data_IF_041814020978
#
_entry.id   IF_041814020978
#
_cell.length_a   1.000
_cell.length_b   1.000
_cell.length_c   1.000
_cell.angle_alpha   90.00
_cell.angle_beta   90.00
_cell.angle_gamma   90.00
#
_symmetry.space_group_name_H-M   'P 1'
#
loop_
_entity.id
_entity.type
_entity.pdbx_description
1 polymer ?
#
# COMPACT_ATOMS: atom_id res chain seq x y z
N UNK A 1 20.27 0.63 -1.42
CA UNK A 1 20.62 1.69 -3.08
C UNK A 1 20.80 0.27 -3.69
N UNK A 2 20.08 0.13 -4.91
CA UNK A 2 20.13 -1.11 -5.53
C UNK A 2 21.50 -0.48 -6.83
N UNK A 3 21.87 -1.99 -7.28
CA UNK A 3 23.32 -2.39 -8.26
C UNK A 3 22.64 -2.76 -9.60
N UNK A 4 23.13 -2.41 -10.48
CA UNK A 4 23.34 -3.06 -11.93
C UNK A 4 23.98 -4.28 -11.81
N UNK A 5 23.17 -5.17 -12.27
CA UNK A 5 24.03 -6.91 -12.43
C UNK A 5 24.27 -7.24 -13.59
N UNK A 6 24.83 -8.52 -14.05
CA UNK A 6 24.85 -8.50 -15.21
C UNK A 6 23.99 -10.50 -15.35
N UNK A 7 22.92 -10.39 -16.46
CA UNK A 7 22.35 -11.68 -16.29
C UNK A 7 22.60 -12.39 -17.76
N UNK A 8 23.10 -13.84 -17.52
CA UNK A 8 23.79 -14.38 -18.57
C UNK A 8 22.59 -15.63 -19.38
N UNK A 9 22.75 -15.51 -20.57
CA UNK A 9 22.36 -16.12 -21.43
C UNK A 9 22.76 -16.97 -22.31
N UNK A 10 22.13 -18.20 -23.18
CA UNK A 10 23.03 -18.97 -24.40
C UNK A 10 23.11 -17.83 -25.36
N UNK A 11 22.44 -16.72 -25.33
CA UNK A 11 22.31 -15.95 -26.48
C UNK A 11 23.05 -14.37 -26.46
N UNK A 12 23.51 -14.30 -25.43
CA UNK A 12 24.32 -13.19 -24.96
C UNK A 12 24.48 -12.83 -23.14
N UNK A 13 24.50 -11.67 -22.44
CA UNK A 13 24.24 -11.32 -21.42
C UNK A 13 23.27 -9.93 -21.40
N UNK A 14 22.41 -9.27 -20.47
CA UNK A 14 21.98 -7.63 -20.47
C UNK A 14 21.69 -8.28 -18.99
N UNK A 15 21.88 -6.25 -18.78
CA UNK A 15 22.00 -6.03 -17.88
C UNK A 15 20.41 -5.97 -16.60
N UNK A 16 20.69 -5.66 -15.72
CA UNK A 16 19.15 -6.02 -14.67
C UNK A 16 19.63 -4.56 -13.71
N UNK A 17 18.63 -3.92 -13.27
CA UNK A 17 18.54 -3.29 -11.73
C UNK A 17 18.10 -4.34 -10.76
N UNK A 18 19.26 -4.50 -9.82
CA UNK A 18 18.53 -5.03 -8.15
C UNK A 18 18.34 -3.80 -7.18
N UNK A 19 17.21 -4.19 -6.56
CA UNK A 19 17.08 -3.59 -5.29
C UNK A 19 16.92 -4.97 -4.57
N UNK A 20 17.78 -3.85 -3.10
CA UNK A 20 17.91 -5.09 -2.02
C UNK A 20 16.71 -5.05 -0.77
N UNK A 21 16.64 -5.69 0.21
CA UNK A 21 15.48 -5.18 1.16
C UNK A 21 16.03 -4.51 2.30
N UNK A 22 16.01 -3.89 3.64
CA UNK A 22 17.10 -3.71 3.94
C UNK A 22 17.78 -4.19 4.77
N UNK A 23 16.97 -5.23 4.99
CA UNK A 23 17.50 -6.60 6.13
C UNK A 23 18.63 -7.70 4.91
N UNK A 24 18.66 -7.25 3.84
CA UNK A 24 19.81 -7.84 3.04
C UNK A 24 19.39 -8.95 2.29
N UNK A 25 18.41 -9.61 2.52
CA UNK A 25 17.60 -10.76 2.21
C UNK A 25 15.84 -10.60 1.91
N UNK A 26 15.18 -11.19 1.01
CA UNK A 26 14.24 -11.55 0.90
C UNK A 26 13.62 -12.10 -0.45
N UNK A 27 12.17 -12.78 -0.18
CA UNK A 27 11.54 -13.45 -1.31
C UNK A 27 12.26 -12.25 -2.73
N UNK A 28 12.39 -13.39 -3.72
CA UNK A 28 12.60 -12.86 -5.30
C UNK A 28 11.34 -12.11 -6.14
N UNK A 29 11.34 -11.16 -6.74
CA UNK A 29 10.33 -10.55 -7.76
C UNK A 29 11.29 -10.14 -9.07
N UNK A 30 10.71 -10.90 -9.95
CA UNK A 30 11.31 -10.10 -11.49
C UNK A 30 10.28 -8.73 -12.03
N UNK A 31 10.64 -7.76 -12.14
CA UNK A 31 10.07 -6.54 -11.99
C UNK A 31 10.16 -6.46 -13.56
N UNK A 32 9.04 -6.49 -14.59
CA UNK A 32 9.10 -6.46 -15.91
C UNK A 32 8.65 -4.67 -16.32
N UNK A 33 9.54 -4.51 -17.12
CA UNK A 33 9.32 -2.42 -17.65
C UNK A 33 8.32 -2.73 -18.15
N UNK A 34 8.08 -1.42 -18.13
CA UNK A 34 6.70 -0.67 -19.45
C UNK A 34 7.74 -0.29 -20.68
N UNK A 35 7.22 -0.05 -21.71
CA UNK A 35 7.84 0.30 -23.05
C UNK A 35 8.97 1.30 -23.09
N UNK A 36 9.32 2.20 -21.82
CA UNK A 36 10.14 2.84 -21.71
C UNK A 36 11.57 2.07 -21.29
N UNK A 37 12.20 1.19 -20.80
CA UNK A 37 13.14 0.37 -20.80
C UNK A 37 13.27 0.71 -19.19
N UNK A 38 14.67 0.46 -18.59
CA UNK A 38 14.74 0.72 -17.26
C UNK A 38 15.03 1.71 -16.64
N UNK A 39 14.21 2.85 -17.30
CA UNK A 39 13.91 4.61 -15.93
C UNK A 39 13.93 4.34 -14.91
N UNK A 40 13.81 5.91 -14.48
CA UNK A 40 13.60 6.16 -13.05
C UNK A 40 12.84 5.81 -12.45
N UNK A 41 11.38 5.54 -13.23
CA UNK A 41 10.34 5.00 -12.71
C UNK A 41 10.18 3.75 -12.45
N UNK A 42 10.91 2.87 -13.05
CA UNK A 42 11.20 1.04 -12.62
C UNK A 42 11.80 0.99 -11.20
N UNK A 43 13.08 1.75 -11.46
CA UNK A 43 14.33 1.65 -10.56
C UNK A 43 13.14 2.60 -9.45
N UNK A 44 12.64 3.36 -9.19
CA UNK A 44 12.10 3.72 -8.13
C UNK A 44 10.67 2.78 -7.79
N UNK A 45 9.92 1.93 -8.36
CA UNK A 45 9.14 0.81 -7.61
C UNK A 45 10.11 -0.49 -7.31
N UNK A 46 11.19 -0.70 -8.10
CA UNK A 46 11.83 -1.91 -7.92
C UNK A 46 12.40 -1.25 -6.00
N UNK A 47 12.68 -0.04 -6.16
CA UNK A 47 13.19 -0.02 -4.64
C UNK A 47 12.03 0.31 -3.39
N UNK A 48 10.72 0.52 -3.44
CA UNK A 48 9.46 0.44 -3.16
C UNK A 48 9.08 -0.82 -2.92
N UNK A 49 9.04 -1.91 -3.59
CA UNK A 49 9.26 -3.25 -3.21
C UNK A 49 10.20 -4.06 -2.34
N UNK A 50 11.10 -3.41 -2.64
CA UNK A 50 12.56 -3.77 -1.31
C UNK A 50 11.94 -2.72 -0.53
N UNK A 51 11.14 -1.75 -0.24
CA UNK A 51 10.74 -1.61 1.49
C UNK A 51 9.88 -2.40 1.78
N UNK A 52 9.05 -2.93 1.16
CA UNK A 52 8.06 -4.44 1.41
C UNK A 52 9.13 -5.29 1.53
N UNK A 53 10.30 -5.67 1.52
CA UNK A 53 11.04 -6.63 2.00
C UNK A 53 11.55 -7.72 0.83
N UNK A 54 11.65 -7.30 -0.58
CA UNK A 54 11.64 -8.17 -1.83
C UNK A 54 13.08 -8.15 -1.95
N UNK A 55 13.38 -8.89 -2.46
CA UNK A 55 15.06 -8.95 -3.36
C UNK A 55 14.18 -8.63 -5.16
N UNK A 56 14.27 -7.68 -5.38
CA UNK A 56 13.97 -7.27 -6.72
C UNK A 56 14.65 -6.55 -7.66
N UNK A 57 14.89 -7.86 -9.07
CA UNK A 57 15.24 -7.52 -10.15
C UNK A 57 14.55 -7.11 -11.01
N UNK A 58 14.88 -5.66 -11.79
CA UNK A 58 14.63 -5.00 -12.86
C UNK A 58 15.36 -5.30 -14.10
N UNK A 59 15.19 -6.68 -15.23
CA UNK A 59 15.53 -6.91 -16.61
C UNK A 59 15.82 -5.81 -17.65
N UNK A 60 16.86 -5.49 -18.24
CA UNK A 60 16.68 -4.89 -19.67
C UNK A 60 16.26 -5.96 -20.59
N UNK A 61 14.84 -5.68 -20.40
CA UNK A 61 14.11 -6.52 -21.91
C UNK A 61 14.38 -5.97 -22.84
N UNK A 62 14.79 -4.82 -23.49
CA UNK A 62 14.91 -4.45 -25.22
C UNK A 62 16.83 -4.27 -24.82
N UNK A 63 17.30 -5.05 -24.64
CA UNK A 63 18.91 -5.41 -24.80
C UNK A 63 18.86 -6.23 -26.22
N UNK A 64 18.18 -7.17 -26.79
CA UNK A 64 17.95 -7.93 -28.30
C UNK A 64 17.58 -6.73 -29.35
N UNK A 65 17.23 -5.59 -28.73
CA UNK A 65 16.80 -4.13 -29.76
C UNK A 65 17.69 -3.67 -30.15
N UNK A 66 18.05 -2.56 -28.30
CA UNK A 66 19.04 -1.82 -28.25
C UNK A 66 19.12 -2.27 -27.06
N UNK A 67 20.47 -2.35 -25.86
CA UNK A 67 20.83 -2.15 -24.74
C UNK A 67 20.12 -0.64 -24.15
N UNK A 68 20.00 -0.62 -22.55
CA UNK A 68 20.35 0.40 -21.86
C UNK A 68 19.54 1.47 -22.11
N UNK A 69 17.96 1.11 -22.63
CA UNK A 69 17.13 2.06 -22.70
C UNK A 69 16.83 2.51 -21.92
N UNK A 70 16.25 3.73 -21.34
CA UNK A 70 15.83 4.67 -20.59
C UNK A 70 14.94 6.13 -21.05
N UNK A 71 13.84 6.33 -21.16
CA UNK A 71 13.27 6.76 -22.05
C UNK A 71 12.20 7.63 -20.74
N UNK A 72 10.97 8.91 -20.92
CA UNK A 72 10.59 9.07 -20.79
C UNK A 72 9.00 8.70 -21.28
N UNK A 73 7.95 8.99 -20.29
CA UNK A 73 6.32 8.83 -21.26
C UNK A 73 6.30 10.29 -22.02
N UNK A 74 7.11 11.25 -22.34
CA UNK A 74 7.08 12.54 -22.78
C UNK A 74 7.63 12.56 -23.98
N UNK A 75 6.88 13.50 -25.11
CA UNK A 75 7.59 13.88 -26.39
C UNK A 75 8.28 12.89 -27.30
N UNK A 76 9.42 13.02 -27.86
CA UNK A 76 9.86 11.87 -28.86
C UNK A 76 10.18 11.12 -28.28
N UNK A 77 10.33 11.01 -27.07
CA UNK A 77 10.61 9.42 -26.45
C UNK A 77 9.64 8.45 -26.25
N UNK A 78 8.16 8.87 -26.14
CA UNK A 78 7.21 8.29 -26.50
C UNK A 78 7.09 7.52 -27.69
N UNK A 79 7.12 8.57 -28.54
CA UNK A 79 7.34 7.75 -30.33
C UNK A 79 8.26 6.73 -30.91
N UNK A 80 9.71 6.97 -29.73
CA UNK A 80 10.20 5.94 -29.73
C UNK A 80 10.47 4.76 -29.41
N UNK A 81 9.71 5.13 -27.97
CA UNK A 81 9.12 3.71 -27.16
C UNK A 81 8.04 2.72 -27.98
N UNK A 82 7.52 3.31 -28.72
CA UNK A 82 6.05 2.93 -29.21
C UNK A 82 6.81 1.67 -30.47
N UNK A 83 8.33 2.57 -31.19
CA UNK A 83 8.57 1.48 -32.41
C UNK A 83 9.63 0.25 -31.35
N UNK A 84 10.11 0.69 -30.39
CA UNK A 84 10.49 -0.39 -29.41
C UNK A 84 9.66 -1.12 -28.76
N UNK A 85 8.64 -1.03 -28.49
CA UNK A 85 7.49 -2.23 -28.27
C UNK A 85 6.80 -2.69 -29.76
N UNK A 86 6.80 -2.28 -30.94
CA UNK A 86 6.69 -2.80 -32.66
C UNK A 86 7.50 -3.49 -32.29
N UNK A 87 8.59 -3.73 -32.13
CA UNK A 87 10.07 -4.58 -32.37
C UNK A 87 9.81 -5.81 -31.98
N UNK A 88 9.12 -5.66 -30.71
CA UNK A 88 9.34 -6.95 -29.29
C UNK A 88 8.57 -7.55 -29.42
N UNK A 89 9.80 -8.76 -29.75
CA UNK A 89 9.23 -10.22 -29.39
C UNK A 89 8.96 -10.25 -28.06
N UNK A 90 7.39 -11.10 -28.07
CA UNK A 90 6.97 -11.22 -26.33
C UNK A 90 7.74 -12.56 -26.16
N UNK A 91 7.57 -13.75 -27.21
CA UNK A 91 8.23 -15.35 -27.25
C UNK A 91 9.53 -14.75 -25.96
N UNK A 92 10.41 -14.18 -26.95
CA UNK A 92 11.99 -13.65 -26.10
C UNK A 92 11.84 -13.19 -25.05
N UNK A 93 10.82 -12.30 -24.27
CA UNK A 93 10.98 -11.55 -23.43
C UNK A 93 10.18 -12.25 -22.34
N UNK A 94 9.74 -13.38 -22.42
CA UNK A 94 9.30 -14.86 -21.45
C UNK A 94 10.79 -15.22 -21.39
N UNK A 95 10.88 -15.79 -22.35
CA UNK A 95 12.59 -16.56 -21.84
C UNK A 95 13.63 -15.45 -21.41
N UNK A 96 13.35 -14.15 -21.51
CA UNK A 96 14.81 -13.47 -20.73
C UNK A 96 14.13 -13.38 -19.13
N UNK A 97 13.01 -13.19 -18.84
CA UNK A 97 12.15 -13.24 -17.80
C UNK A 97 12.49 -14.18 -16.61
N UNK A 98 12.23 -15.28 -17.77
CA UNK A 98 12.91 -16.94 -16.76
C UNK A 98 14.10 -16.76 -16.40
N UNK A 99 15.36 -16.21 -17.48
CA UNK A 99 16.97 -15.88 -16.86
C UNK A 99 16.84 -15.64 -16.06
N UNK A 100 16.11 -14.11 -15.81
CA UNK A 100 16.33 -13.00 -14.63
C UNK A 100 15.73 -13.99 -13.67
N UNK A 101 14.59 -14.37 -13.26
CA UNK A 101 14.10 -15.30 -12.37
C UNK A 101 15.40 -16.52 -11.35
N UNK A 102 16.14 -17.38 -12.70
CA UNK A 102 16.78 -17.92 -12.69
C UNK A 102 18.04 -17.88 -11.88
N UNK A 103 18.72 -16.25 -12.39
CA UNK A 103 19.54 -15.79 -12.39
C UNK A 103 19.18 -14.83 -10.54
N UNK A 104 18.02 -13.93 -10.22
CA UNK A 104 17.65 -13.76 -9.73
C UNK A 104 18.04 -14.62 -7.87
N UNK A 105 17.23 -16.38 -8.00
CA UNK A 105 17.44 -17.07 -7.53
C UNK A 105 18.60 -17.71 -6.77
N UNK A 106 19.70 -17.68 -8.30
CA UNK A 106 20.83 -18.23 -7.77
C UNK A 106 22.28 -16.89 -6.64
N UNK A 107 21.19 -15.99 -6.23
CA UNK A 107 21.87 -14.97 -5.75
C UNK A 107 21.46 -15.25 -3.95
N UNK A 108 22.48 -15.05 -3.07
CA UNK A 108 22.49 -14.66 -1.67
C UNK A 108 21.20 -13.76 -1.11
N UNK A 109 21.15 -12.71 -1.69
CA UNK A 109 19.89 -11.93 -1.70
C UNK A 109 18.79 -12.36 -1.09
N UNK A 110 18.72 -13.44 -2.58
CA UNK A 110 16.93 -13.71 -2.64
C UNK A 110 16.85 -15.53 -2.02
N UNK A 111 15.83 -15.47 -0.76
CA UNK A 111 15.60 -16.46 -0.10
C UNK A 111 13.78 -16.60 -0.48
N UNK A 112 13.79 -18.00 -0.46
CA UNK A 112 12.36 -18.16 -0.98
C UNK A 112 12.04 -18.61 -1.86
N UNK A 113 10.62 -17.96 -2.34
CA UNK A 113 9.56 -18.26 -3.66
C UNK A 113 10.11 -16.91 -3.97
N UNK A 114 9.54 -17.02 -5.75
CA UNK A 114 10.22 -16.05 -6.62
C UNK A 114 8.67 -15.75 -7.75
N UNK A 115 8.21 -14.64 -7.83
CA UNK A 115 6.99 -14.30 -9.02
C UNK A 115 8.06 -13.32 -9.69
N UNK A 116 6.54 -12.46 -10.52
CA UNK A 116 6.86 -11.45 -11.31
C UNK A 116 5.94 -10.69 -11.58
N UNK A 117 6.27 -9.02 -11.50
CA UNK A 117 5.97 -8.46 -11.15
C UNK A 117 5.93 -7.14 -12.95
N UNK A 118 4.51 -6.69 -12.97
CA UNK A 118 5.02 -5.69 -14.24
C UNK A 118 3.91 -4.67 -14.96
N UNK A 119 4.12 -3.46 -15.37
CA UNK A 119 3.04 -2.84 -15.52
C UNK A 119 3.29 -2.56 -17.69
N UNK A 120 1.81 -2.65 -17.81
CA UNK A 120 2.03 -2.35 -19.51
C UNK A 120 2.24 -4.10 -19.68
N UNK A 121 3.34 -3.40 -21.03
CA UNK A 121 3.79 -4.66 -21.15
C UNK A 121 4.52 -5.39 -20.74
N UNK A 122 5.37 -4.97 -19.47
CA UNK A 122 5.99 -5.70 -18.21
C UNK A 122 3.98 -6.66 -17.66
N UNK A 123 3.27 -5.94 -17.86
CA UNK A 123 1.92 -6.65 -17.25
C UNK A 123 1.87 -7.63 -17.80
N UNK A 124 1.58 -7.96 -19.66
CA UNK A 124 1.04 -9.17 -20.41
C UNK A 124 2.26 -9.74 -19.60
N UNK A 125 3.82 -9.54 -19.92
CA UNK A 125 4.74 -10.22 -19.49
C UNK A 125 4.74 -11.01 -18.52
N UNK A 126 4.16 -10.81 -17.14
CA UNK A 126 4.49 -11.21 -16.35
C UNK A 126 2.56 -12.42 -16.24
N UNK A 127 1.76 -11.79 -16.71
CA UNK A 127 0.34 -12.63 -17.51
C UNK A 127 1.02 -14.06 -17.95
N UNK A 128 2.18 -13.92 -19.07
CA UNK A 128 2.37 -14.79 -19.55
C UNK A 128 3.74 -15.87 -18.91
N UNK A 129 4.45 -15.42 -18.27
CA UNK A 129 5.71 -15.90 -17.36
C UNK A 129 4.91 -16.61 -16.64
N UNK A 130 3.52 -16.23 -15.84
CA UNK A 130 2.75 -17.17 -14.57
C UNK A 130 2.41 -18.77 -15.34
N UNK A 131 2.18 -18.28 -16.92
CA UNK A 131 1.45 -19.55 -17.92
C UNK A 131 2.72 -20.30 -18.34
N UNK A 132 3.63 -19.99 -18.98
CA UNK A 132 4.46 -20.62 -19.31
C UNK A 132 5.81 -21.07 -18.79
N UNK A 133 6.01 -20.52 -17.17
CA UNK A 133 7.55 -20.34 -16.60
C UNK A 133 6.57 -20.82 -15.07
N UNK A 134 7.46 -23.05 -15.34
CA UNK A 134 6.95 -23.49 -14.22
C UNK A 134 7.12 -23.22 -12.64
N UNK A 135 7.78 -22.16 -11.78
CA UNK A 135 8.34 -21.81 -10.93
C UNK A 135 8.17 -20.10 -10.48
N UNK A 136 7.08 -19.83 -11.01
CA UNK A 136 6.25 -18.23 -10.50
C UNK A 136 5.42 -18.57 -9.42
N UNK A 137 5.89 -18.25 -8.23
CA UNK A 137 4.94 -18.35 -7.09
C UNK A 137 3.37 -17.60 -7.26
N UNK A 138 4.26 -16.15 -7.63
CA UNK A 138 3.03 -15.01 -7.57
C UNK A 138 2.78 -14.31 -8.87
N UNK A 139 2.24 -13.87 -9.67
CA UNK A 139 2.25 -12.88 -10.74
C UNK A 139 1.26 -12.23 -10.74
N UNK A 140 1.71 -10.48 -10.70
CA UNK A 140 0.99 -9.84 -10.75
C UNK A 140 0.92 -8.48 -12.42
N UNK A 141 0.00 -8.40 -12.74
CA UNK A 141 -0.56 -7.62 -13.82
C UNK A 141 -1.02 -6.15 -13.55
N UNK A 142 -0.53 -5.21 -13.89
CA UNK A 142 -0.66 -4.03 -14.02
C UNK A 142 -0.84 -3.57 -15.66
N UNK A 143 -1.99 -3.25 -15.92
CA UNK A 143 -2.64 -2.72 -16.86
C UNK A 143 -2.19 -3.41 -18.14
N UNK A 144 -2.15 -4.84 -18.28
CA UNK A 144 -1.19 -5.71 -19.33
C UNK A 144 -2.12 -5.17 -20.54
N UNK A 145 -1.27 -5.11 -21.79
CA UNK A 145 -1.89 -4.96 -23.40
C UNK A 145 -1.87 -5.98 -23.86
N UNK A 146 -3.02 -6.93 -24.67
CA UNK A 146 -3.19 -7.38 -25.09
C UNK A 146 -3.05 -9.30 -24.66
N UNK A 147 -3.79 -9.15 -23.44
CA UNK A 147 -3.42 -10.27 -22.38
C UNK A 147 -4.85 -11.53 -23.16
N UNK A 148 -6.32 -10.82 -24.23
CA UNK A 148 -6.79 -11.74 -24.24
C UNK A 148 -6.60 -12.05 -25.19
N UNK A 149 -5.60 -12.37 -26.14
CA UNK A 149 -4.72 -12.67 -27.25
C UNK A 149 -4.62 -14.21 -26.49
N UNK A 150 -4.23 -14.26 -25.26
CA UNK A 150 -3.62 -15.46 -24.55
C UNK A 150 -4.51 -16.28 -23.49
N UNK A 151 -5.72 -15.86 -23.59
CA UNK A 151 -6.27 -16.52 -22.49
C UNK A 151 -6.62 -17.91 -22.61
N UNK A 152 -6.56 -18.50 -23.49
CA UNK A 152 -6.27 -19.94 -23.57
C UNK A 152 -5.30 -21.03 -23.11
N UNK A 153 -4.16 -20.19 -22.47
CA UNK A 153 -2.86 -20.27 -21.84
C UNK A 153 -2.96 -20.15 -20.21
N UNK A 154 -3.91 -19.66 -19.96
CA UNK A 154 -4.48 -20.16 -18.86
C UNK A 154 -4.93 -20.41 -17.62
N UNK A 155 -4.97 -21.69 -17.98
CA UNK A 155 -4.97 -22.98 -17.97
C UNK A 155 -3.92 -23.45 -16.96
N UNK A 156 -2.54 -22.97 -17.95
CA UNK A 156 -1.22 -23.55 -17.01
C UNK A 156 -0.58 -22.63 -15.98
N UNK A 157 -1.60 -21.72 -15.08
CA UNK A 157 -1.44 -20.80 -14.01
C UNK A 157 -1.25 -21.64 -12.87
N UNK A 158 -0.27 -22.04 -12.46
CA UNK A 158 0.13 -23.11 -11.12
C UNK A 158 0.25 -21.75 -9.97
N UNK A 159 0.72 -20.55 -9.82
CA UNK A 159 1.08 -19.75 -9.02
C UNK A 159 -0.34 -18.58 -8.70
N UNK A 160 -0.48 -17.91 -7.83
CA UNK A 160 -1.43 -16.88 -7.71
C UNK A 160 -1.28 -16.03 -8.62
N UNK A 161 -2.52 -15.48 -9.52
CA UNK A 161 -2.41 -14.55 -10.19
C UNK A 161 -3.35 -12.96 -10.47
N UNK A 162 -2.87 -11.94 -10.00
CA UNK A 162 -3.26 -10.88 -10.22
C UNK A 162 -3.63 -10.01 -11.38
N UNK A 163 -4.93 -9.51 -11.32
CA UNK A 163 -4.74 -8.98 -12.67
C UNK A 163 -5.01 -7.23 -12.40
N UNK A 164 -4.66 -6.45 -12.22
CA UNK A 164 -5.48 -5.01 -12.35
C UNK A 164 -5.04 -4.19 -13.59
N UNK A 165 -6.88 -3.73 -13.77
CA UNK A 165 -7.63 -3.48 -15.51
C UNK A 165 -8.07 -1.88 -15.31
N UNK A 166 -7.93 -1.20 -15.52
CA UNK A 166 -8.00 0.47 -15.92
C UNK A 166 -9.27 0.55 -16.53
N UNK A 167 -10.49 0.99 -15.89
CA UNK A 167 -11.78 0.79 -16.68
C UNK A 167 -11.68 1.35 -18.08
N UNK A 168 -10.94 2.28 -18.29
CA UNK A 168 -10.89 3.62 -19.18
C UNK A 168 -9.59 3.26 -20.37
N UNK A 169 -9.24 2.23 -20.40
CA UNK A 169 -7.72 1.49 -20.57
C UNK A 169 -8.33 1.35 -21.88
N UNK A 170 -7.85 2.57 -23.11
CA UNK A 170 -8.04 2.57 -24.63
C UNK A 170 -7.19 1.35 -25.04
N UNK A 171 -5.99 0.78 -24.55
CA UNK A 171 -5.67 -0.54 -25.03
C UNK A 171 -6.29 -1.88 -24.54
N UNK A 172 -6.61 -1.54 -23.07
CA UNK A 172 -7.88 -2.81 -23.13
C UNK A 172 -9.55 -2.55 -23.16
N UNK A 173 -9.92 -2.13 -24.43
CA UNK A 173 -11.05 -1.68 -24.43
C UNK A 173 -12.22 -2.59 -23.80
N UNK A 174 -13.46 -2.19 -23.63
CA UNK A 174 -14.50 -2.83 -22.62
C UNK A 174 -14.70 -4.54 -23.12
N UNK A 175 -14.60 -4.56 -24.63
CA UNK A 175 -14.66 -5.76 -25.02
C UNK A 175 -12.94 -6.96 -24.37
N UNK A 176 -12.24 -6.54 -24.42
CA UNK A 176 -11.08 -7.20 -23.94
C UNK A 176 -11.63 -7.16 -22.80
N UNK A 177 -11.26 -6.63 -21.77
CA UNK A 177 -11.77 -6.70 -20.11
C UNK A 177 -12.98 -7.62 -19.83
N UNK A 178 -14.13 -7.79 -21.00
CA UNK A 178 -15.02 -8.59 -20.51
C UNK A 178 -14.40 -10.41 -20.47
N UNK A 179 -13.49 -10.22 -21.98
CA UNK A 179 -13.40 -11.42 -22.49
C UNK A 179 -12.62 -11.85 -21.30
N UNK A 180 -11.28 -11.00 -20.63
CA UNK A 180 -10.28 -11.70 -19.82
C UNK A 180 -11.64 -12.02 -18.13
N UNK A 181 -12.50 -11.26 -18.05
CA UNK A 181 -13.24 -11.21 -16.59
C UNK A 181 -14.13 -12.83 -16.63
N UNK A 182 -14.27 -13.30 -18.38
CA UNK A 182 -15.13 -14.10 -18.28
C UNK A 182 -14.04 -15.50 -18.59
N UNK A 183 -13.34 -15.40 -19.04
CA UNK A 183 -12.02 -16.27 -19.10
C UNK A 183 -11.25 -16.83 -17.47
N UNK A 184 -11.06 -15.91 -17.02
CA UNK A 184 -10.47 -16.04 -15.73
C UNK A 184 -11.18 -16.51 -14.43
N UNK A 185 -12.78 -16.07 -14.46
CA UNK A 185 -13.40 -16.47 -13.42
C UNK A 185 -13.28 -17.89 -12.99
N UNK A 186 -13.95 -17.74 -11.82
CA UNK A 186 -14.29 -18.88 -10.74
C UNK A 186 -13.01 -19.38 -10.66
N UNK A 187 -11.65 -19.14 -10.71
CA UNK A 187 -10.41 -19.44 -10.40
C UNK A 187 -9.95 -19.45 -8.98
N UNK A 188 -9.88 -20.09 -8.70
CA UNK A 188 -9.84 -19.69 -6.73
C UNK A 188 -8.05 -19.21 -7.06
N UNK A 189 -7.05 -19.20 -7.49
CA UNK A 189 -5.74 -18.95 -7.96
C UNK A 189 -5.76 -17.50 -8.38
N UNK A 190 -6.47 -16.47 -9.61
CA UNK A 190 -6.84 -15.73 -10.13
C UNK A 190 -7.58 -14.73 -9.89
N UNK A 191 -7.21 -13.67 -9.61
CA UNK A 191 -8.20 -12.32 -9.22
C UNK A 191 -8.00 -11.75 -10.34
N UNK A 192 -9.06 -10.92 -10.34
CA UNK A 192 -9.09 -9.45 -11.54
C UNK A 192 -9.72 -8.59 -11.07
N UNK A 193 -9.21 -7.51 -10.63
CA UNK A 193 -9.80 -6.14 -10.37
C UNK A 193 -9.68 -5.04 -11.10
N UNK A 194 -10.90 -4.59 -11.48
CA UNK A 194 -11.25 -3.26 -12.40
C UNK A 194 -10.87 -1.91 -11.80
N UNK A 195 -10.26 -0.91 -12.06
CA UNK A 195 -10.64 0.09 -11.46
C UNK A 195 -11.52 1.69 -12.16
N UNK A 196 -12.13 1.48 -11.82
CA UNK A 196 -13.35 2.59 -12.31
C UNK A 196 -12.63 3.95 -12.25
N UNK A 197 -13.16 4.65 -13.39
CA UNK A 197 -12.65 6.05 -13.59
C UNK A 197 -11.47 6.20 -14.17
N UNK A 198 -10.45 5.06 -14.05
CA UNK A 198 -8.63 5.20 -14.32
C UNK A 198 -8.87 5.00 -15.63
N UNK A 199 -7.55 5.49 -16.66
CA UNK A 199 -6.99 5.19 -17.88
C UNK A 199 -5.58 4.48 -17.46
N UNK A 200 -5.19 3.73 -18.67
CA UNK A 200 -3.88 3.24 -18.72
C UNK A 200 -2.95 4.06 -17.88
N UNK A 201 -1.65 3.20 -17.33
CA UNK A 201 -0.65 3.73 -16.49
C UNK A 201 -1.32 4.50 -15.32
N UNK A 202 -2.41 4.48 -14.68
CA UNK A 202 -3.05 4.57 -13.26
C UNK A 202 -2.16 4.59 -12.09
N UNK A 203 -1.09 3.61 -12.05
CA UNK A 203 -0.27 3.52 -10.78
C UNK A 203 1.33 4.14 -11.49
N UNK A 204 1.20 4.72 -12.07
CA UNK A 204 2.73 5.24 -12.83
C UNK A 204 2.69 6.69 -11.74
N UNK A 205 3.35 6.96 -10.36
CA UNK A 205 3.27 7.71 -10.08
C UNK A 205 4.42 8.89 -10.97
N UNK A 206 3.70 10.34 -10.94
CA UNK A 206 4.35 11.22 -11.81
C UNK A 206 3.59 11.48 -12.79
N UNK A 207 2.73 10.18 -13.67
CA UNK A 207 2.56 10.33 -14.80
C UNK A 207 1.56 10.91 -14.84
N UNK A 208 0.70 11.41 -15.85
CA UNK A 208 -0.90 12.13 -16.78
C UNK A 208 -1.68 11.62 -15.96
N UNK A 209 -1.57 9.97 -16.18
CA UNK A 209 -3.03 9.42 -15.87
C UNK A 209 -3.03 8.85 -14.14
N UNK A 210 -2.06 9.36 -13.77
CA UNK A 210 -1.71 8.79 -12.16
C UNK A 210 -3.00 9.12 -11.25
N UNK A 211 -3.44 8.06 -10.54
CA UNK A 211 -4.93 8.02 -9.86
C UNK A 211 -3.89 7.42 -8.63
N UNK A 212 -3.78 8.40 -7.04
CA UNK A 212 -3.23 8.00 -6.27
C UNK A 212 -4.60 7.14 -5.04
N UNK A 213 -5.59 6.98 -5.21
CA UNK A 213 -6.90 6.14 -4.47
C UNK A 213 -6.45 4.62 -5.41
N UNK A 214 -6.36 4.50 -6.26
CA UNK A 214 -6.90 3.52 -7.35
C UNK A 214 -5.26 2.66 -7.55
N UNK A 215 -3.79 3.27 -7.86
CA UNK A 215 -2.75 3.23 -7.39
C UNK A 215 -2.35 2.30 -5.95
N UNK A 216 -2.81 2.82 -4.78
CA UNK A 216 -2.69 2.21 -3.38
C UNK A 216 -3.44 1.40 -3.66
N UNK A 217 -4.85 1.14 -3.67
CA UNK A 217 -5.93 -0.10 -3.71
C UNK A 217 -5.11 -1.25 -4.16
N UNK A 218 -4.87 -0.96 -5.50
CA UNK A 218 -3.71 -1.65 -6.75
C UNK A 218 -2.60 -2.41 -5.96
N UNK A 219 -1.75 -1.48 -5.05
CA UNK A 219 -0.63 -2.03 -4.22
C UNK A 219 -0.73 -3.24 -3.49
N UNK A 220 -1.85 -2.93 -2.39
CA UNK A 220 -2.37 -3.12 -1.22
C UNK A 220 -3.01 -4.62 -1.50
N UNK A 221 -3.22 -4.46 -2.85
CA UNK A 221 -3.39 -5.90 -3.63
C UNK A 221 -2.68 -6.90 -4.03
N UNK A 222 -1.56 -6.19 -4.87
CA UNK A 222 -0.85 -6.96 -5.03
C UNK A 222 0.37 -7.55 -3.54
N UNK A 223 0.29 -6.50 -2.41
CA UNK A 223 1.30 -6.87 -1.38
C UNK A 223 0.35 -8.44 -0.72
N UNK A 224 -0.93 -7.66 -1.03
CA UNK A 224 -1.78 -9.36 -0.12
C UNK A 224 -1.58 -10.51 -0.90
N UNK A 225 -1.78 -10.64 -2.26
CA UNK A 225 -1.76 -11.96 -2.98
C UNK A 225 0.76 -12.26 -2.87
N UNK A 226 1.25 -11.93 -2.72
CA UNK A 226 2.98 -11.78 -3.09
C UNK A 226 3.15 -11.95 -1.48
N UNK A 227 2.89 -11.31 -0.35
CA UNK A 227 2.76 -12.16 0.86
C UNK A 227 2.51 -13.51 1.20
N UNK A 228 1.30 -13.41 0.55
CA UNK A 228 0.32 -14.89 0.79
C UNK A 228 1.05 -15.97 0.56
N UNK A 229 1.70 -15.87 -0.60
CA UNK A 229 2.71 -16.52 -1.49
C UNK A 229 4.14 -16.87 -1.21
N UNK A 230 4.64 -15.61 -1.21
CA UNK A 230 6.47 -15.74 -0.89
C UNK A 230 6.86 -14.99 0.43
N UNK A 231 5.62 -14.79 1.28
CA UNK A 231 6.11 -14.00 2.36
C UNK A 231 6.42 -12.86 1.73
N UNK A 232 7.35 -11.82 2.47
CA UNK A 232 7.97 -11.85 4.07
C UNK A 232 6.58 -11.54 4.62
N UNK A 233 6.18 -12.42 5.95
CA UNK A 233 5.08 -12.02 7.13
C UNK A 233 6.01 -11.07 8.25
N UNK A 234 5.07 -10.10 8.43
CA UNK A 234 5.27 -9.52 9.67
C UNK A 234 4.46 -9.32 10.40
N UNK A 235 4.44 -9.64 11.91
CA UNK A 235 3.98 -9.90 12.74
C UNK A 235 3.74 -7.78 12.91
N UNK A 236 2.66 -7.37 12.34
CA UNK A 236 2.30 -5.66 12.37
C UNK A 236 1.80 -5.05 13.90
N UNK A 237 0.93 -6.58 14.52
CA UNK A 237 0.42 -6.25 16.31
C UNK A 237 1.52 -5.68 16.66
N UNK A 238 2.72 -6.54 16.87
CA UNK A 238 4.18 -6.44 17.75
C UNK A 238 4.41 -4.92 17.36
N UNK A 239 4.90 -5.02 15.85
CA UNK A 239 5.64 -3.61 15.43
C UNK A 239 4.47 -2.27 15.65
N UNK A 240 3.34 -2.22 15.65
CA UNK A 240 2.40 -1.31 16.40
C UNK A 240 2.76 -1.45 18.13
N UNK A 241 2.57 -2.43 18.28
CA UNK A 241 2.51 -2.40 19.97
C UNK A 241 3.70 -2.07 20.53
N UNK A 242 5.01 -2.22 19.97
CA UNK A 242 6.29 -1.65 20.49
C UNK A 242 6.36 0.20 19.83
N UNK A 243 5.83 0.50 18.57
CA UNK A 243 5.42 2.20 18.70
C UNK A 243 4.90 2.40 19.51
N UNK A 244 3.66 2.14 20.06
CA UNK A 244 3.03 2.93 21.06
C UNK A 244 3.73 2.56 22.52
N UNK A 245 4.23 1.65 22.87
CA UNK A 245 5.06 1.45 23.97
C UNK A 245 6.21 2.88 24.23
N UNK A 246 6.72 3.29 23.16
CA UNK A 246 7.79 4.37 22.52
C UNK A 246 6.99 5.39 22.83
N UNK A 247 5.92 5.58 22.36
CA UNK A 247 4.99 6.65 22.19
C UNK A 247 4.83 7.28 23.64
N UNK A 248 3.96 6.25 24.59
CA UNK A 248 2.88 6.50 25.56
C UNK A 248 3.71 5.62 26.90
N UNK A 249 4.18 4.81 26.72
CA UNK A 249 5.18 4.39 27.80
C UNK A 249 6.47 4.63 28.39
N UNK A 250 7.46 4.85 27.50
CA UNK A 250 8.81 5.30 27.75
C UNK A 250 8.60 6.48 27.50
N UNK A 251 8.31 6.89 26.74
CA UNK A 251 8.41 8.65 25.73
C UNK A 251 9.10 8.74 25.26
N UNK A 252 10.27 7.84 24.44
CA UNK A 252 11.40 8.01 23.66
C UNK A 252 10.86 8.35 21.90
N UNK A 253 11.12 9.32 21.63
CA UNK A 253 10.96 9.71 20.42
C UNK A 253 12.31 9.08 19.53
N UNK A 254 13.21 9.29 19.67
CA UNK A 254 14.32 8.73 18.86
C UNK A 254 14.09 7.49 18.38
N UNK A 255 13.73 6.77 19.64
CA UNK A 255 12.60 4.92 19.59
C UNK A 255 12.28 5.05 18.80
N UNK A 256 10.58 5.62 19.01
CA UNK A 256 9.52 5.95 18.00
C UNK A 256 9.97 6.06 16.32
N UNK A 257 11.01 6.97 16.17
CA UNK A 257 11.64 7.73 14.74
C UNK A 257 12.12 6.38 14.40
N UNK A 258 12.70 5.91 14.86
CA UNK A 258 13.45 4.48 14.42
C UNK A 258 12.75 3.41 13.92
N UNK A 259 11.37 3.42 14.51
CA UNK A 259 10.26 2.13 14.16
C UNK A 259 9.77 2.74 12.33
N UNK A 260 10.01 3.94 11.99
CA UNK A 260 9.16 4.67 10.57
C UNK A 260 9.96 4.31 9.50
N UNK A 261 9.33 4.93 8.40
CA UNK A 261 10.29 4.76 7.50
C UNK A 261 11.01 5.84 6.93
N UNK A 262 11.85 6.53 6.00
CA UNK A 262 12.87 7.56 5.94
C UNK A 262 12.39 8.97 6.09
N UNK A 263 10.75 8.66 5.18
CA UNK A 263 10.02 9.78 4.75
C UNK A 263 8.27 9.13 5.53
N UNK A 264 8.30 9.65 6.68
CA UNK A 264 7.11 8.94 7.59
C UNK A 264 5.99 10.13 7.45
N UNK A 265 5.10 9.48 7.32
CA UNK A 265 3.98 10.43 7.94
C UNK A 265 2.36 10.39 8.85
N UNK A 266 2.42 11.50 9.92
CA UNK A 266 1.17 11.52 10.50
C UNK A 266 0.11 12.27 10.73
N UNK A 267 -1.04 11.81 10.53
CA UNK A 267 -2.13 12.67 10.47
C UNK A 267 -3.21 12.42 11.54
N UNK A 268 -3.43 13.63 12.44
CA UNK A 268 -4.87 13.33 13.11
C UNK A 268 -5.91 14.29 12.32
N UNK A 269 -6.74 13.25 11.78
CA UNK A 269 -7.82 13.91 10.74
C UNK A 269 -8.53 14.91 11.86
N UNK A 270 -9.31 15.01 12.47
CA UNK A 270 -9.77 16.12 12.67
C UNK A 270 -9.17 17.37 12.95
N UNK A 271 -7.97 17.45 13.07
CA UNK A 271 -7.17 18.42 13.59
C UNK A 271 -6.38 18.86 12.84
N UNK A 272 -5.95 18.10 12.23
CA UNK A 272 -4.88 18.52 10.59
C UNK A 272 -3.59 18.25 11.62
N UNK A 273 -3.40 17.51 12.54
CA UNK A 273 -2.65 17.84 13.54
C UNK A 273 -1.43 16.56 13.09
N UNK A 274 0.02 16.71 13.01
CA UNK A 274 1.30 15.94 12.96
C UNK A 274 2.32 16.48 12.52
N UNK A 275 2.86 15.59 11.09
CA UNK A 275 4.30 16.46 10.84
C UNK A 275 3.87 15.11 9.26
N UNK A 276 4.73 15.27 8.28
CA UNK A 276 5.23 14.47 7.08
C UNK A 276 6.92 14.62 7.25
N UNK A 277 7.52 13.91 6.44
CA UNK A 277 8.60 13.41 6.44
C UNK A 277 9.59 13.62 8.30
N UNK A 278 11.04 13.00 7.94
CA UNK A 278 11.28 12.46 9.14
C UNK A 278 11.11 13.94 10.26
N UNK A 279 11.89 14.91 9.59
CA UNK A 279 12.29 16.46 10.35
C UNK A 279 11.20 16.91 11.18
N UNK A 280 9.55 16.90 10.37
CA UNK A 280 8.90 17.29 10.76
C UNK A 280 7.90 16.63 11.85
N UNK A 281 7.70 15.74 11.38
CA UNK A 281 7.44 14.31 12.25
C UNK A 281 8.36 14.35 13.69
N UNK A 282 9.12 14.16 13.34
CA UNK A 282 10.03 14.15 14.76
C UNK A 282 10.06 15.27 15.63
N UNK A 283 9.69 16.58 14.88
CA UNK A 283 9.50 17.80 15.82
C UNK A 283 8.05 17.83 16.39
N UNK A 284 6.85 17.14 15.51
CA UNK A 284 6.05 17.16 16.68
C UNK A 284 5.45 16.48 17.40
N UNK A 285 6.28 14.93 17.27
CA UNK A 285 6.62 13.84 18.55
C UNK A 285 7.64 14.79 19.13
N UNK A 286 8.05 15.53 19.40
CA UNK A 286 9.27 15.91 20.91
C UNK A 286 8.36 16.91 21.26
N UNK A 287 7.19 17.68 20.71
CA UNK A 287 6.83 18.93 21.32
C UNK A 287 5.50 19.10 21.62
N UNK A 288 4.86 17.72 20.70
CA UNK A 288 3.22 18.54 20.24
C UNK A 288 2.60 17.25 20.68
N UNK A 289 3.23 16.06 21.37
CA UNK A 289 2.52 14.36 21.50
C UNK A 289 3.16 13.84 22.72
N UNK A 290 4.61 13.10 22.19
CA UNK A 290 4.72 12.45 23.32
C UNK A 290 4.90 12.62 24.79
N UNK A 291 5.51 13.87 24.84
CA UNK A 291 5.41 14.68 26.62
C UNK A 291 4.35 15.52 26.62
N UNK A 292 3.32 15.62 25.86
CA UNK A 292 2.33 16.54 25.60
C UNK A 292 0.53 16.01 26.47
N UNK A 293 0.76 14.35 26.63
CA UNK A 293 -0.42 14.13 26.90
C UNK A 293 -0.51 14.14 28.81
N UNK A 294 -1.91 14.12 29.44
CA UNK A 294 -2.47 14.16 30.30
C UNK A 294 -1.79 12.77 30.97
N UNK A 295 -1.38 12.95 32.59
CA UNK A 295 -0.95 12.33 33.40
C UNK A 295 -1.78 10.90 33.80
N UNK A 296 -3.00 10.90 33.50
CA UNK A 296 -4.23 10.13 33.52
C UNK A 296 -4.74 9.50 32.30
N UNK A 297 -3.80 9.73 31.19
CA UNK A 297 -4.12 9.34 29.73
C UNK A 297 -4.36 8.00 29.86
N UNK A 298 -5.15 7.01 29.34
CA UNK A 298 -5.37 5.60 29.57
C UNK A 298 -6.09 5.33 27.85
N UNK A 299 -5.44 4.69 27.41
CA UNK A 299 -5.61 3.47 25.89
C UNK A 299 -6.50 2.40 26.40
N UNK A 300 -7.66 1.95 26.03
CA UNK A 300 -8.77 0.88 26.43
C UNK A 300 -8.63 0.02 24.85
N UNK A 301 -8.13 -0.70 24.43
CA UNK A 301 -7.74 -1.80 23.59
C UNK A 301 -9.07 -2.13 22.99
N UNK A 302 -9.84 -2.31 22.18
CA UNK A 302 -11.42 -2.54 21.44
C UNK A 302 -11.21 -3.37 20.52
N UNK A 303 -10.86 -3.75 19.47
CA UNK A 303 -10.42 -4.69 18.41
C UNK A 303 -9.08 -3.81 17.63
N UNK A 304 -9.01 -4.76 16.82
CA UNK A 304 -7.76 -4.47 16.07
C UNK A 304 -7.94 -5.60 14.96
N UNK A 305 -8.13 -4.91 13.64
CA UNK A 305 -8.15 -5.68 12.66
C UNK A 305 -7.19 -5.76 11.58
N UNK A 306 -6.20 -6.90 11.10
CA UNK A 306 -4.82 -6.64 10.56
C UNK A 306 -4.89 -7.03 9.40
N UNK A 307 -4.48 -6.46 8.04
CA UNK A 307 -4.55 -6.61 6.89
C UNK A 307 -2.86 -6.34 6.04
N UNK A 308 -3.04 -7.05 4.85
CA UNK A 308 -1.52 -7.40 4.46
C UNK A 308 -0.39 -6.27 3.91
N UNK A 309 -1.01 -4.95 4.12
CA UNK A 309 -0.35 -3.43 4.74
C UNK A 309 -0.59 -2.46 6.11
N UNK A 310 -1.50 -2.86 6.39
CA UNK A 310 -2.12 -1.91 7.33
C UNK A 310 -2.99 -2.94 8.55
N UNK A 311 -2.97 -1.95 9.69
CA UNK A 311 -3.91 -2.49 10.69
C UNK A 311 -5.07 -1.59 10.79
N UNK A 312 -6.03 -1.94 11.62
CA UNK A 312 -7.10 -0.81 12.08
C UNK A 312 -7.19 -1.08 13.39
N UNK A 313 -6.84 -0.17 14.11
CA UNK A 313 -6.62 -0.61 15.81
C UNK A 313 -7.47 0.53 16.46
N UNK A 314 -8.63 -0.10 17.16
CA UNK A 314 -9.89 0.75 17.59
C UNK A 314 -9.54 0.57 18.75
N UNK A 315 -9.99 2.06 19.60
CA UNK A 315 -9.49 2.01 21.65
C UNK A 315 -10.32 3.41 22.10
N UNK A 316 -10.42 3.16 23.00
CA UNK A 316 -11.18 4.29 23.79
C UNK A 316 -9.97 4.87 24.46
N UNK A 317 -9.93 6.32 24.03
CA UNK A 317 -8.73 7.04 24.32
C UNK A 317 -9.34 8.02 25.46
N UNK A 318 -8.93 7.94 26.78
CA UNK A 318 -9.83 8.23 28.08
C UNK A 318 -8.77 9.74 28.90
N UNK A 319 -8.65 10.41 29.07
CA UNK A 319 -8.24 11.37 29.63
C UNK A 319 -8.67 12.65 30.71
N UNK A 320 -8.43 13.57 31.63
CA UNK A 320 -8.55 14.40 32.01
C UNK A 320 -8.08 15.47 31.39
N UNK A 321 -8.81 16.78 31.00
CA UNK A 321 -7.94 18.36 30.29
C UNK A 321 -7.53 18.97 31.14
N UNK A 322 -6.22 18.13 31.97
CA UNK A 322 -5.84 19.24 33.00
C UNK A 322 -3.88 19.93 32.45
N UNK A 323 -3.99 19.35 31.12
CA UNK A 323 -2.91 19.81 30.40
C UNK A 323 -3.26 20.61 28.77
N UNK A 324 -2.65 21.17 28.46
CA UNK A 324 -2.35 21.63 26.69
C UNK A 324 -2.66 20.22 25.85
N UNK A 325 -3.37 19.98 24.83
CA UNK A 325 -3.13 19.00 24.38
C UNK A 325 -2.82 19.55 22.90
N UNK A 326 -1.96 19.75 22.20
CA UNK A 326 -2.19 20.78 20.95
C UNK A 326 -2.53 19.81 19.30
N UNK A 327 -2.10 18.73 19.42
CA UNK A 327 -2.83 17.56 19.00
C UNK A 327 -4.10 17.28 18.85
N UNK A 328 -5.02 16.77 19.44
CA UNK A 328 -6.12 16.83 19.69
C UNK A 328 -7.16 18.24 19.97
N UNK A 329 -6.70 18.91 20.57
CA UNK A 329 -7.14 20.26 21.58
C UNK A 329 -6.65 21.70 20.88
N UNK A 330 -6.03 21.75 19.79
CA UNK A 330 -5.20 23.15 19.57
C UNK A 330 -5.61 24.39 19.88
N UNK A 331 -5.20 24.70 20.85
CA UNK A 331 -5.71 26.48 21.74
C UNK A 331 -5.97 26.54 22.49
N UNK A 332 -6.79 25.09 23.16
CA UNK A 332 -7.82 25.32 24.03
C UNK A 332 -7.12 24.85 25.83
N UNK A 333 -7.11 25.98 26.54
CA UNK A 333 -6.66 25.56 27.90
C UNK A 333 -7.14 24.85 28.61
N UNK A 334 -6.57 23.90 29.55
CA UNK A 334 -7.04 23.17 30.67
C UNK A 334 -8.49 23.54 30.93
N UNK A 335 -9.46 22.18 30.70
CA UNK A 335 -10.44 22.47 31.39
C UNK A 335 -11.13 21.71 32.53
N UNK A 336 -10.05 20.81 33.12
CA UNK A 336 -10.67 19.56 34.16
C UNK A 336 -11.34 18.91 33.88
N UNK A 337 -11.99 18.99 32.99
CA UNK A 337 -13.16 18.01 32.24
C UNK A 337 -12.92 16.92 31.81
N UNK A 338 -13.40 15.46 32.66
CA UNK A 338 -12.88 13.84 31.49
C UNK A 338 -13.53 13.88 30.27
N UNK A 339 -12.73 13.06 29.47
CA UNK A 339 -12.68 13.04 28.08
C UNK A 339 -12.63 11.57 27.91
N UNK A 340 -13.45 10.82 27.68
CA UNK A 340 -13.45 9.40 26.85
C UNK A 340 -13.78 9.87 25.73
N UNK A 341 -13.28 9.04 24.56
CA UNK A 341 -13.77 9.49 22.98
C UNK A 341 -13.30 7.81 22.06
N UNK A 342 -13.62 7.13 21.65
CA UNK A 342 -13.67 6.40 20.08
C UNK A 342 -12.89 7.02 19.58
N UNK A 343 -11.20 6.25 19.48
CA UNK A 343 -10.00 6.63 18.66
C UNK A 343 -9.75 5.19 18.08
N UNK A 344 -9.75 6.02 16.63
CA UNK A 344 -9.52 4.84 15.39
C UNK A 344 -7.85 5.43 14.87
N UNK A 345 -7.19 4.49 15.24
CA UNK A 345 -5.90 4.60 14.11
C UNK A 345 -5.85 3.61 12.94
N UNK A 346 -5.35 4.14 11.64
CA UNK A 346 -5.32 3.34 11.14
C UNK A 346 -3.87 3.57 10.25
N UNK A 347 -2.93 2.20 11.11
CA UNK A 347 -1.62 2.37 10.47
C UNK A 347 -0.67 1.70 9.53
N UNK A 348 -0.70 2.12 8.36
CA UNK A 348 0.29 1.87 7.31
C UNK A 348 1.90 1.04 7.34
N UNK A 349 2.48 -0.04 6.76
CA UNK A 349 3.39 -0.30 6.73
C UNK A 349 4.24 -0.38 5.60
N UNK A 350 5.50 -0.09 5.41
CA UNK A 350 6.13 -0.62 4.57
C UNK A 350 7.43 -1.63 4.99
N UNK A 351 7.11 -3.16 4.63
CA UNK A 351 8.07 -4.00 5.11
C UNK A 351 7.60 -3.70 6.87
N UNK A 352 8.87 -3.76 7.42
CA UNK A 352 8.67 -4.00 8.95
C UNK A 352 8.76 -2.62 9.32
N UNK A 353 8.36 -1.62 8.64
CA UNK A 353 8.48 0.25 8.82
C UNK A 353 6.89 0.53 8.88
N UNK A 354 7.21 1.47 9.98
CA UNK A 354 5.36 2.36 10.04
C UNK A 354 5.91 3.55 8.82
N UNK A 355 4.89 3.49 7.94
CA UNK A 355 4.69 4.56 6.57
C UNK A 355 4.09 5.90 7.44
N UNK A 356 2.95 5.50 7.63
CA UNK A 356 2.26 6.48 7.93
C UNK A 356 0.88 6.33 9.06
N UNK A 357 0.51 6.93 9.64
CA UNK A 357 -1.07 7.31 10.89
C UNK A 357 -1.92 7.73 10.09
N UNK A 358 -3.19 7.52 10.20
CA UNK A 358 -4.39 8.49 10.01
C UNK A 358 -5.18 8.20 11.06
N UNK A 359 -5.07 8.90 12.17
CA UNK A 359 -5.72 8.78 13.71
C UNK A 359 -7.36 9.72 13.47
N UNK A 360 -8.39 9.11 13.60
CA UNK A 360 -9.47 9.71 13.78
C UNK A 360 -10.59 9.50 15.22
N UNK A 361 -11.09 10.94 15.12
CA UNK A 361 -12.11 10.79 16.68
C UNK A 361 -13.63 11.54 15.97
N UNK A 362 -14.43 11.67 17.11
CA UNK A 362 -15.13 12.30 16.41
C UNK A 362 -14.64 14.01 17.35
N UNK A 363 -14.42 14.97 17.00
CA UNK A 363 -13.99 16.20 17.35
C UNK A 363 -15.50 16.81 18.42
N UNK A 364 -16.52 16.82 17.90
CA UNK A 364 -17.72 17.47 18.12
C UNK A 364 -17.88 16.94 19.58
N UNK A 365 -18.21 15.63 19.77
CA UNK A 365 -18.12 14.96 21.06
C UNK A 365 -17.36 14.94 21.97
N UNK A 366 -16.00 15.91 21.64
CA UNK A 366 -14.77 16.12 22.69
C UNK A 366 -15.15 16.94 23.00
N UNK A 367 -15.39 18.28 21.90
CA UNK A 367 -15.81 19.55 22.19
C UNK A 367 -17.00 19.99 23.15
N UNK A 368 -17.87 19.01 23.06
CA UNK A 368 -19.10 18.83 23.89
C UNK A 368 -18.71 18.37 25.79
N UNK A 369 -17.91 17.26 25.50
CA UNK A 369 -17.67 16.89 26.93
C UNK A 369 -16.26 17.75 27.31
N UNK A 370 -15.53 18.44 26.67
CA UNK A 370 -14.98 19.74 27.32
C UNK A 370 -15.91 21.23 27.53
N UNK A 371 -17.15 21.37 26.93
CA UNK A 371 -17.99 22.30 27.25
C UNK A 371 -17.35 23.22 26.46
N UNK A 372 -16.60 23.33 25.29
CA UNK A 372 -16.47 24.07 24.34
C UNK A 372 -17.35 24.19 23.21
N UNK A 373 -18.69 22.90 23.13
CA UNK A 373 -20.10 23.17 22.32
C UNK A 373 -20.86 22.81 23.01
N UNK A 374 -21.91 23.35 22.56
CA UNK A 374 -23.80 23.46 23.71
C UNK A 374 -23.74 22.40 22.32
N UNK A 375 -24.55 21.44 23.17
CA UNK A 375 -25.10 20.18 21.73
C UNK A 375 -26.47 20.45 21.88
N UNK A 376 -27.36 21.38 22.52
CA UNK A 376 -28.54 21.96 21.69
C UNK A 376 -28.79 22.08 20.93
N UNK A 377 -29.44 21.46 20.03
CA UNK A 377 -29.94 21.53 18.31
C UNK A 377 -28.96 21.21 17.86
N UNK A 378 -27.98 20.23 17.93
CA UNK A 378 -26.74 19.05 17.58
C UNK A 378 -27.08 17.54 17.38
N UNK A 379 -26.77 17.16 16.43
CA UNK A 379 -26.88 16.00 16.23
C UNK A 379 -25.55 15.14 16.76
N UNK A 380 -24.78 15.63 18.01
CA UNK A 380 -23.82 15.18 18.88
C UNK A 380 -24.23 13.99 19.85
N UNK A 381 -23.66 13.66 20.32
CA UNK A 381 -23.81 12.39 21.41
C UNK A 381 -22.75 12.87 22.32
N UNK A 382 -21.56 12.86 22.37
CA UNK A 382 -20.56 12.93 23.69
C UNK A 382 -20.34 12.09 23.83
N UNK A 383 -20.07 11.79 25.20
CA UNK A 383 -19.55 10.90 25.64
C UNK A 383 -20.46 9.70 25.67
N UNK A 384 -21.80 9.89 25.27
CA UNK A 384 -22.34 8.18 25.50
C UNK A 384 -21.85 7.81 24.07
N UNK A 385 -20.83 8.22 22.76
CA UNK A 385 -20.04 7.51 21.89
C UNK A 385 -19.25 6.36 22.58
N UNK A 386 -18.61 7.01 23.49
CA UNK A 386 -17.73 6.24 24.20
C UNK A 386 -18.31 4.47 25.04
N UNK A 387 -19.12 4.95 26.16
CA UNK A 387 -20.87 4.13 26.70
C UNK A 387 -21.16 3.63 26.05
N UNK A 388 -21.12 3.83 24.70
CA UNK A 388 -22.25 3.14 24.27
C UNK A 388 -21.38 1.72 23.10
N UNK A 389 -20.58 2.07 22.94
CA UNK A 389 -19.38 1.34 22.12
C UNK A 389 -18.81 0.34 23.30
N UNK A 390 -18.72 0.53 24.49
CA UNK A 390 -18.44 -0.49 25.62
C UNK A 390 -19.98 -1.59 26.20
N UNK A 391 -21.26 -0.68 26.16
CA UNK A 391 -22.10 -1.51 26.77
C UNK A 391 -23.27 -1.51 25.42
N UNK A 392 -23.88 -2.25 24.35
CA UNK A 392 -24.95 -2.34 23.26
C UNK A 392 -25.99 -2.43 23.97
N UNK A 393 -26.43 -2.68 25.48
CA UNK A 393 -27.57 -2.34 25.83
C UNK A 393 -28.12 -1.31 25.95
N UNK A 394 -27.17 0.14 25.98
CA UNK A 394 -28.00 1.22 26.08
C UNK A 394 -28.48 1.66 24.94
N UNK A 395 -29.16 2.60 25.18
CA UNK A 395 -30.60 3.02 23.87
C UNK A 395 -29.78 3.41 23.03
N UNK A 396 -30.29 2.73 21.89
CA UNK A 396 -29.90 3.56 20.55
C UNK A 396 -31.13 4.78 19.97
N UNK A 397 -30.76 5.61 19.10
CA UNK A 397 -32.03 6.45 18.33
C UNK A 397 -32.32 7.76 19.00
N UNK A 398 -31.68 8.03 19.85
CA UNK A 398 -31.88 8.78 21.24
C UNK A 398 -32.22 10.16 20.75
N UNK A 399 -31.10 10.58 19.67
CA UNK A 399 -31.29 11.87 18.64
C UNK A 399 -32.35 11.89 17.35
N UNK A 400 -32.76 10.69 17.34
CA UNK A 400 -33.71 10.42 16.11
C UNK A 400 -35.00 10.88 16.45
N UNK A 401 -35.77 12.24 16.35
CA UNK A 401 -36.75 12.72 16.58
C UNK A 401 -37.65 11.84 16.22
N UNK A 402 -37.81 10.76 14.80
CA UNK A 402 -39.09 10.65 14.25
C UNK A 402 -38.66 8.79 14.74
N UNK A 403 -38.03 8.15 15.33
CA UNK A 403 -37.69 6.97 15.78
C UNK A 403 -38.83 6.35 16.46
N UNK A 404 -39.84 6.85 16.97
CA UNK A 404 -41.00 6.19 17.65
C UNK A 404 -41.84 6.04 16.91
N UNK A 405 -41.88 7.03 15.28
CA UNK A 405 -42.80 7.02 14.44
C UNK A 405 -43.08 5.30 13.61
N UNK A 406 -41.97 4.43 13.68
CA UNK A 406 -41.45 3.72 13.08
C UNK A 406 -41.87 2.46 14.26
N UNK A 407 -42.59 2.37 15.02
CA UNK A 407 -43.11 1.44 16.44
C UNK A 407 -44.37 0.54 15.67
N UNK A 408 -44.12 -0.41 15.31
CA UNK A 408 -45.32 -1.37 14.83
C UNK A 408 -45.52 -1.40 13.17
N UNK A 409 -44.79 -0.38 12.45
CA UNK A 409 -44.76 -0.19 10.92
C UNK A 409 -43.87 -2.04 10.63
#
# INVERSE_FOLDING_TARGET
MGQTIQIQTPEGSFSGYLATPAAGKGPGIVLCQEIFGVNATMRQVADYYAEEGYTVLVPDLFWRIAPGIELTDRGEDFQRALGLYQQFDEAAGVQDVGAALEALRARPECVGQTGVLGFCLGGKLAYLAACRLPDVACAVAYYGVGIEHALGEAANVRGRLVLHIAEKDGFCPPQAQAAIRAALAGRENIEVHVYAGVDHAFARTGGEHFDKPSALMAHQRSIAALRGEMGPHYDFSALWDKHCEYEFATRDVDATMATMVPQPYVNHIPTMTGGVGYAQLRRFYQHHFVHSNPPDTTLIPLSRTVGATQIVDEMLFCFTHSCEIDWMLPGVPPTGKRVEIPLIAIVKFRGDKLYHEHIYWDQASVLVQIGKLDPAGLPVAGVETARKLLDETLPSNTLMARWQQSEGK
#
